data_IF_187529572705
#
_entry.id   IF_187529572705
#
_cell.length_a   1.000
_cell.length_b   1.000
_cell.length_c   1.000
_cell.angle_alpha   90.00
_cell.angle_beta   90.00
_cell.angle_gamma   90.00
#
_symmetry.space_group_name_H-M   'P 1'
#
loop_
_entity.id
_entity.type
_entity.pdbx_description
1 polymer ?
#
# COMPACT_ATOMS: atom_id res chain seq x y z
N UNK A 1 -71.96 -44.15 13.47
CA UNK A 1 -70.50 -43.57 13.00
C UNK A 1 -69.55 -44.51 13.59
N UNK A 2 -69.21 -45.25 13.23
CA UNK A 2 -68.36 -46.26 13.32
C UNK A 2 -66.61 -45.16 13.98
N UNK A 3 -66.36 -44.96 15.27
CA UNK A 3 -65.32 -44.67 16.17
C UNK A 3 -63.90 -45.47 15.42
N UNK A 4 -63.22 -45.15 14.52
CA UNK A 4 -61.90 -46.17 14.44
C UNK A 4 -60.98 -45.53 15.18
N UNK A 5 -60.93 -46.51 16.05
CA UNK A 5 -59.90 -46.71 17.39
C UNK A 5 -58.49 -46.73 17.14
N UNK A 6 -57.94 -45.59 17.20
CA UNK A 6 -56.50 -45.64 17.04
C UNK A 6 -55.44 -46.57 17.50
N UNK A 7 -54.83 -47.85 16.76
CA UNK A 7 -54.23 -49.49 17.44
C UNK A 7 -52.89 -48.67 18.24
N UNK A 8 -52.69 -49.81 19.10
CA UNK A 8 -51.47 -49.05 19.65
C UNK A 8 -50.35 -49.15 18.99
N UNK A 9 -50.32 -49.65 17.74
CA UNK A 9 -48.62 -49.77 16.68
C UNK A 9 -49.10 -47.96 15.92
N UNK A 10 -50.05 -47.54 15.83
CA UNK A 10 -50.31 -46.06 14.86
C UNK A 10 -49.92 -45.00 16.02
N UNK A 11 -50.07 -45.31 17.53
CA UNK A 11 -49.75 -44.59 18.37
C UNK A 11 -47.99 -44.72 18.82
N UNK A 12 -47.30 -45.73 18.61
CA UNK A 12 -46.34 -46.35 18.67
C UNK A 12 -45.36 -45.35 17.43
N UNK A 13 -46.20 -45.73 16.39
CA UNK A 13 -44.82 -45.10 15.15
C UNK A 13 -45.31 -43.37 15.00
N UNK A 14 -45.92 -42.46 15.11
CA UNK A 14 -46.50 -41.49 15.45
C UNK A 14 -45.29 -40.92 16.75
N UNK A 15 -45.01 -41.08 18.00
CA UNK A 15 -44.87 -41.27 18.61
C UNK A 15 -42.93 -40.91 17.96
N UNK A 16 -42.61 -41.87 17.39
CA UNK A 16 -41.48 -41.92 16.79
C UNK A 16 -41.57 -41.18 15.74
N UNK A 17 -42.28 -41.05 14.85
CA UNK A 17 -42.17 -39.88 14.15
C UNK A 17 -41.22 -38.66 15.06
N UNK A 18 -42.93 -38.44 15.84
CA UNK A 18 -42.28 -36.65 15.99
C UNK A 18 -40.94 -37.16 16.71
N UNK A 19 -40.50 -37.62 18.03
CA UNK A 19 -39.05 -37.38 17.92
C UNK A 19 -37.98 -37.43 17.11
N UNK A 20 -38.26 -38.06 15.53
CA UNK A 20 -37.74 -38.11 14.76
C UNK A 20 -37.59 -36.13 14.25
N UNK A 21 -38.73 -36.12 14.18
CA UNK A 21 -39.00 -34.51 13.81
C UNK A 21 -38.31 -33.65 14.80
N UNK A 22 -38.53 -33.58 15.97
CA UNK A 22 -37.63 -33.07 16.93
C UNK A 22 -36.16 -33.34 17.31
N UNK A 23 -35.55 -34.29 17.09
CA UNK A 23 -34.10 -34.29 16.36
C UNK A 23 -33.80 -33.45 15.23
N UNK A 24 -34.16 -34.29 14.53
CA UNK A 24 -34.19 -33.26 13.06
C UNK A 24 -34.03 -31.33 13.48
N UNK A 25 -34.94 -30.90 14.27
CA UNK A 25 -35.45 -29.54 14.17
C UNK A 25 -34.37 -28.95 15.56
N UNK A 26 -33.89 -29.93 16.63
CA UNK A 26 -32.78 -29.33 16.94
C UNK A 26 -31.45 -29.04 16.49
N UNK A 27 -31.26 -30.14 15.25
CA UNK A 27 -29.80 -30.25 14.74
C UNK A 27 -30.01 -29.19 13.73
N UNK A 28 -30.81 -28.85 13.27
CA UNK A 28 -31.05 -27.57 12.39
C UNK A 28 -31.41 -26.26 12.87
N UNK A 29 -31.80 -26.24 14.06
CA UNK A 29 -31.32 -25.21 14.95
C UNK A 29 -30.09 -24.88 15.74
N UNK A 30 -29.65 -25.84 15.88
CA UNK A 30 -27.86 -25.82 15.95
C UNK A 30 -26.72 -25.78 14.62
N UNK A 31 -26.92 -26.07 13.66
CA UNK A 31 -26.47 -25.92 12.13
C UNK A 31 -26.91 -24.43 11.58
N UNK A 32 -27.92 -23.64 12.01
CA UNK A 32 -28.26 -22.61 11.51
C UNK A 32 -27.44 -21.69 12.95
N UNK A 33 -27.26 -21.86 13.78
CA UNK A 33 -26.45 -21.44 14.80
C UNK A 33 -24.85 -21.10 14.24
N UNK A 34 -24.54 -22.23 14.53
CA UNK A 34 -23.10 -22.07 14.05
C UNK A 34 -22.87 -21.26 12.31
N UNK A 35 -23.50 -21.60 11.23
CA UNK A 35 -23.38 -20.94 10.29
C UNK A 35 -23.75 -19.55 10.26
N UNK A 36 -24.77 -19.04 11.07
CA UNK A 36 -24.72 -17.77 11.46
C UNK A 36 -23.49 -16.89 12.17
N UNK A 37 -22.55 -17.57 13.30
CA UNK A 37 -21.61 -17.58 13.92
C UNK A 37 -20.43 -17.43 13.05
N UNK A 38 -20.47 -18.77 11.92
CA UNK A 38 -19.08 -18.33 10.85
C UNK A 38 -19.55 -17.21 9.86
N UNK A 39 -20.54 -16.93 9.42
CA UNK A 39 -20.69 -16.47 8.64
C UNK A 39 -20.17 -14.71 9.08
N UNK A 40 -20.74 -14.15 10.18
CA UNK A 40 -20.50 -13.32 11.36
C UNK A 40 -18.64 -12.79 11.35
N UNK A 41 -18.22 -14.01 11.87
CA UNK A 41 -16.71 -14.04 11.77
C UNK A 41 -15.93 -14.17 10.32
N UNK A 42 -16.93 -14.62 9.44
CA UNK A 42 -16.14 -14.13 7.61
C UNK A 42 -16.35 -12.73 7.59
N UNK A 43 -17.13 -12.08 7.65
CA UNK A 43 -17.64 -10.83 7.70
C UNK A 43 -16.64 -9.80 8.22
N UNK A 44 -16.56 -9.59 9.29
CA UNK A 44 -15.81 -9.31 9.52
C UNK A 44 -14.29 -9.38 9.61
N UNK A 45 -13.61 -10.80 9.48
CA UNK A 45 -12.14 -10.32 8.49
C UNK A 45 -11.80 -10.37 6.97
N UNK A 46 -13.11 -10.68 6.66
CA UNK A 46 -12.98 -9.52 5.45
C UNK A 46 -12.88 -8.11 5.37
N UNK A 47 -13.67 -7.65 6.19
CA UNK A 47 -14.04 -6.35 6.36
C UNK A 47 -12.48 -5.83 7.24
N UNK A 48 -11.82 -6.63 8.24
CA UNK A 48 -10.35 -6.41 8.85
C UNK A 48 -8.80 -6.51 7.28
N UNK A 49 -9.15 -7.08 6.65
CA UNK A 49 -8.44 -7.87 5.71
C UNK A 49 -8.58 -6.11 4.87
N UNK A 50 -9.81 -5.74 4.44
CA UNK A 50 -9.89 -4.45 3.33
C UNK A 50 -9.62 -3.15 3.84
N UNK A 51 -9.37 -3.10 5.23
CA UNK A 51 -8.74 -1.65 5.96
C UNK A 51 -7.38 -1.69 5.48
N UNK A 52 -6.84 -2.89 6.14
CA UNK A 52 -5.65 -3.08 6.58
C UNK A 52 -4.75 -2.81 5.03
N UNK A 53 -5.29 -3.62 4.02
CA UNK A 53 -4.82 -3.06 2.33
C UNK A 53 -4.79 -1.71 2.20
N UNK A 54 -6.29 -1.51 2.52
CA UNK A 54 -5.79 0.60 2.17
C UNK A 54 -5.50 1.29 3.58
N UNK A 55 -5.38 0.55 4.46
CA UNK A 55 -4.02 1.74 4.87
C UNK A 55 -2.81 1.35 4.80
N UNK A 56 -2.45 0.48 4.12
CA UNK A 56 -0.87 -0.24 3.93
C UNK A 56 -0.76 1.15 2.35
N UNK A 57 -1.88 1.06 1.59
CA UNK A 57 -1.67 1.93 0.50
C UNK A 57 -1.76 3.27 0.98
N UNK A 58 -2.00 3.81 1.89
CA UNK A 58 -2.22 5.26 2.19
C UNK A 58 -0.95 5.39 2.85
N UNK A 59 -0.02 4.15 3.58
CA UNK A 59 0.88 4.44 4.35
C UNK A 59 2.05 5.03 2.96
N UNK A 60 2.18 4.31 2.37
CA UNK A 60 3.07 3.67 0.90
C UNK A 60 2.99 5.10 0.21
N UNK A 61 1.48 5.65 0.09
CA UNK A 61 1.47 6.99 -0.82
C UNK A 61 1.77 8.40 -0.26
N UNK A 62 1.74 7.86 1.42
CA UNK A 62 2.29 9.02 2.08
C UNK A 62 4.06 9.00 1.74
N UNK A 63 4.26 7.91 2.55
CA UNK A 63 6.01 7.97 2.53
C UNK A 63 6.74 8.02 0.86
N UNK A 64 6.19 7.55 -0.01
CA UNK A 64 6.66 8.29 -1.38
C UNK A 64 6.08 9.65 -1.39
N UNK A 65 5.45 9.97 -1.29
CA UNK A 65 5.41 11.74 -1.10
C UNK A 65 6.23 12.26 0.04
N UNK A 66 6.51 11.93 0.51
CA UNK A 66 7.67 12.50 1.52
C UNK A 66 9.42 12.26 0.58
N UNK A 67 9.19 10.86 0.50
CA UNK A 67 10.15 10.61 -0.27
C UNK A 67 11.29 11.57 -1.58
N UNK A 68 9.64 12.21 -2.57
CA UNK A 68 10.01 12.91 -3.39
C UNK A 68 10.21 14.12 -2.36
N UNK A 69 9.80 14.65 -1.93
CA UNK A 69 9.87 16.04 -1.06
C UNK A 69 11.05 16.22 -0.65
N UNK A 70 11.81 15.21 -0.22
CA UNK A 70 13.44 15.38 0.32
C UNK A 70 14.28 15.16 -0.38
N UNK A 71 14.16 14.31 -1.89
CA UNK A 71 14.90 13.98 -3.00
C UNK A 71 14.80 15.64 -3.55
N UNK A 72 13.61 16.67 -3.82
CA UNK A 72 13.52 17.95 -4.22
C UNK A 72 14.59 19.09 -3.45
N UNK A 73 13.86 18.66 -2.08
CA UNK A 73 15.44 19.62 -1.16
C UNK A 73 16.73 19.23 -1.67
N UNK A 74 17.28 18.15 -1.36
CA UNK A 74 18.21 17.65 -1.70
C UNK A 74 19.00 18.01 -2.96
N UNK A 75 18.12 18.28 -4.25
CA UNK A 75 18.64 18.53 -5.62
C UNK A 75 18.45 20.21 -5.33
N UNK A 76 17.82 20.90 -4.32
CA UNK A 76 17.82 22.37 -4.20
C UNK A 76 19.04 22.75 -3.35
N UNK A 77 19.46 21.90 -2.28
CA UNK A 77 20.56 22.48 -1.81
C UNK A 77 21.93 22.38 -2.70
N UNK A 78 21.74 21.00 -3.37
CA UNK A 78 22.96 20.57 -4.56
C UNK A 78 23.32 21.88 -4.96
N UNK A 79 21.97 22.27 -6.02
CA UNK A 79 22.10 23.45 -6.79
C UNK A 79 22.79 24.68 -6.31
N UNK A 80 22.73 25.10 -4.65
CA UNK A 80 22.73 26.19 -4.30
C UNK A 80 24.10 26.44 -3.90
N UNK A 81 25.02 24.99 -3.52
CA UNK A 81 25.65 24.53 -3.27
C UNK A 81 26.97 24.41 -4.33
N UNK A 82 26.56 24.33 -5.62
CA UNK A 82 27.06 25.05 -6.67
C UNK A 82 27.49 25.84 -7.40
N UNK A 83 26.33 26.45 -6.80
CA UNK A 83 26.08 28.34 -7.09
C UNK A 83 27.29 28.86 -6.27
N UNK A 84 27.11 28.95 -5.19
CA UNK A 84 28.42 29.05 -4.50
C UNK A 84 29.41 29.11 -4.52
N UNK A 85 29.71 27.67 -5.10
CA UNK A 85 31.17 27.32 -5.40
C UNK A 85 32.05 28.04 -6.77
N UNK A 86 30.81 28.46 -8.28
CA UNK A 86 30.99 28.99 -8.69
C UNK A 86 31.24 30.65 -8.42
N UNK A 87 30.52 30.77 -7.32
CA UNK A 87 30.53 32.22 -7.11
C UNK A 87 32.17 32.77 -6.27
N UNK A 88 32.12 31.56 -5.34
CA UNK A 88 33.43 31.03 -4.52
C UNK A 88 34.80 31.48 -5.52
N UNK A 89 34.80 31.00 -6.77
CA UNK A 89 35.56 30.67 -7.94
C UNK A 89 36.02 32.23 -8.42
N UNK A 90 34.60 32.78 -8.82
CA UNK A 90 34.94 33.73 -9.29
C UNK A 90 35.02 35.28 -8.48
N UNK A 91 34.85 35.39 -7.25
CA UNK A 91 35.46 35.92 -6.37
C UNK A 91 37.14 35.50 -5.82
N UNK A 92 37.39 34.68 -6.48
CA UNK A 92 38.94 34.08 -6.16
C UNK A 92 39.72 34.59 -7.54
N UNK A 93 39.30 34.72 -8.45
CA UNK A 93 39.92 34.90 -9.97
C UNK A 93 39.65 36.55 -10.00
N UNK A 94 38.36 37.69 -9.61
CA UNK A 94 38.70 38.88 -9.09
C UNK A 94 39.74 39.19 -8.23
N UNK A 95 39.83 38.69 -7.27
CA UNK A 95 41.12 38.74 -6.42
C UNK A 95 42.24 38.73 -6.98
N UNK A 96 42.84 37.64 -8.07
CA UNK A 96 44.35 37.61 -8.75
C UNK A 96 44.35 38.41 -9.47
N UNK A 97 43.20 39.35 -10.43
CA UNK A 97 43.14 39.88 -11.31
C UNK A 97 43.40 41.97 -10.86
N UNK A 98 42.71 41.86 -9.14
CA UNK A 98 42.74 42.76 -8.38
C UNK A 98 44.59 43.01 -7.94
N UNK A 99 44.85 41.87 -7.53
CA UNK A 99 46.53 41.85 -7.18
C UNK A 99 47.11 42.43 -8.55
N UNK A 100 47.05 41.62 -9.82
CA UNK A 100 47.91 41.53 -10.66
C UNK A 100 47.51 43.21 -11.17
N UNK A 101 46.94 44.09 -11.17
CA UNK A 101 46.40 45.49 -11.47
C UNK A 101 46.92 46.08 -10.18
N UNK A 102 47.44 45.46 -9.26
CA UNK A 102 48.46 46.60 -7.99
C UNK A 102 49.32 46.35 -8.54
N UNK A 103 49.89 45.05 -9.19
CA UNK A 103 51.26 45.41 -9.40
C UNK A 103 51.81 46.12 -10.46
N UNK A 104 50.69 46.58 -11.34
CA UNK A 104 51.34 48.13 -11.63
C UNK A 104 51.31 49.01 -11.64
N UNK A 105 51.10 49.26 -9.42
CA UNK A 105 50.81 50.67 -9.35
C UNK A 105 52.03 50.73 -8.10
N UNK A 106 52.98 51.11 -7.52
CA UNK A 106 53.83 51.74 -6.78
C UNK A 106 52.70 52.59 -5.51
N UNK A 107 52.28 50.88 -4.47
CA UNK A 107 52.12 51.58 -3.20
C UNK A 107 51.92 50.42 -2.30
N UNK A 108 53.12 50.13 -1.15
CA UNK A 108 53.03 48.90 -0.38
C UNK A 108 51.79 48.81 0.01
N UNK A 109 51.84 47.43 0.90
CA UNK A 109 50.69 46.78 1.64
C UNK A 109 50.52 47.45 2.94
N UNK A 110 49.49 47.70 3.35
CA UNK A 110 48.86 48.48 4.95
C UNK A 110 49.01 47.26 5.74
N UNK A 111 49.45 47.11 6.90
CA UNK A 111 50.00 46.37 7.65
C UNK A 111 48.67 45.71 8.20
N UNK A 112 48.98 44.76 8.94
CA UNK A 112 47.92 44.08 9.66
C UNK A 112 47.61 45.04 11.06
N UNK A 113 46.86 45.14 10.94
CA UNK A 113 46.24 46.06 12.39
C UNK A 113 45.45 45.27 13.02
N UNK A 114 45.85 45.42 14.07
CA UNK A 114 45.06 44.63 15.55
C UNK A 114 43.79 45.07 15.85
N UNK A 115 42.55 44.71 15.49
CA UNK A 115 41.52 45.02 16.23
C UNK A 115 41.08 43.99 17.17
N UNK A 116 41.05 44.15 18.66
CA UNK A 116 40.48 43.62 19.36
C UNK A 116 39.01 43.60 19.67
N UNK A 117 37.85 42.42 20.20
CA UNK A 117 37.10 42.29 20.92
C UNK A 117 35.56 42.25 20.56
N UNK A 118 34.60 41.43 20.99
CA UNK A 118 34.43 40.59 22.23
C UNK A 118 33.37 39.96 21.80
N UNK A 119 33.34 38.61 22.76
CA UNK A 119 33.14 37.65 23.30
C UNK A 119 31.89 36.76 22.45
N UNK A 120 31.98 35.69 22.38
CA UNK A 120 31.62 35.04 23.11
C UNK A 120 31.95 33.48 22.73
N UNK A 121 32.89 32.56 24.16
CA UNK A 121 32.82 31.00 24.08
C UNK A 121 31.58 30.31 23.72
N UNK A 122 31.73 29.22 23.85
CA UNK A 122 31.89 27.86 23.66
C UNK A 122 32.19 27.22 23.01
N UNK A 123 33.44 26.51 23.01
CA UNK A 123 33.82 25.26 24.45
C UNK A 123 33.33 24.01 23.87
N UNK A 124 34.03 23.28 23.25
CA UNK A 124 34.23 21.33 23.18
C UNK A 124 33.22 21.11 22.22
N UNK A 125 34.01 20.33 21.48
CA UNK A 125 33.62 19.20 20.23
C UNK A 125 34.90 18.48 19.34
N UNK A 126 35.57 17.47 20.26
CA UNK A 126 36.44 16.89 19.52
C UNK A 126 36.22 16.21 18.48
N UNK A 127 37.06 15.80 17.69
CA UNK A 127 37.87 15.08 16.80
C UNK A 127 37.01 14.00 16.93
N UNK A 128 36.31 13.48 15.33
CA UNK A 128 36.54 12.33 14.46
C UNK A 128 36.18 11.64 13.20
N UNK A 129 37.64 12.20 12.59
CA UNK A 129 37.46 11.49 10.60
C UNK A 129 36.87 10.21 10.93
N UNK A 130 35.75 10.05 10.62
CA UNK A 130 35.65 8.64 9.94
C UNK A 130 35.51 9.13 8.50
N UNK A 131 35.87 8.27 7.74
CA UNK A 131 36.06 8.03 6.27
C UNK A 131 35.14 7.17 5.78
N UNK A 132 34.12 7.18 5.70
CA UNK A 132 32.88 5.88 5.25
C UNK A 132 33.18 5.81 3.34
N UNK A 133 33.93 4.70 3.14
CA UNK A 133 33.78 4.25 1.65
C UNK A 133 32.59 4.37 1.33
N UNK A 134 32.12 4.79 -0.18
CA UNK A 134 30.85 4.95 -0.97
C UNK A 134 31.03 3.37 -1.22
N UNK A 135 29.66 2.55 -1.31
CA UNK A 135 29.22 1.41 -1.77
C UNK A 135 28.84 1.74 -3.18
N UNK A 136 29.60 2.03 -4.13
CA UNK A 136 28.95 2.10 -5.33
C UNK A 136 27.50 0.72 -5.41
N UNK A 137 26.73 1.06 -5.30
CA UNK A 137 25.17 0.39 -6.20
C UNK A 137 24.95 0.93 -7.00
N UNK A 138 25.38 0.03 -8.10
CA UNK A 138 25.36 -0.44 -9.21
C UNK A 138 23.90 -0.73 -9.53
N UNK A 139 22.64 0.07 -10.37
CA UNK A 139 22.05 -0.58 -11.40
C UNK A 139 21.02 -1.40 -11.05
N UNK A 140 19.49 -0.97 -10.24
CA UNK A 140 18.85 -1.43 -10.53
C UNK A 140 17.46 -0.77 -11.06
N UNK A 141 17.78 0.28 -11.46
CA UNK A 141 16.18 0.74 -12.36
C UNK A 141 15.31 0.13 -12.51
N UNK A 142 15.80 -1.07 -13.54
CA UNK A 142 15.07 -1.90 -14.00
C UNK A 142 13.94 -2.57 -13.38
N UNK A 143 13.79 -3.08 -12.04
CA UNK A 143 13.28 -3.71 -11.59
C UNK A 143 12.07 -3.18 -11.19
N UNK A 144 12.34 -2.01 -10.64
CA UNK A 144 11.37 -1.37 -9.94
C UNK A 144 9.90 -0.95 -10.86
N UNK A 145 10.38 -0.60 -11.78
CA UNK A 145 9.53 0.12 -13.38
C UNK A 145 8.57 -1.39 -13.91
N UNK A 146 8.97 -2.52 -13.96
CA UNK A 146 8.54 -3.91 -14.01
C UNK A 146 8.09 -4.52 -12.43
N UNK A 147 8.05 -4.03 -11.68
CA UNK A 147 7.33 -4.05 -10.51
C UNK A 147 5.56 -3.33 -10.13
N UNK A 148 5.88 -2.05 -10.90
CA UNK A 148 5.00 -1.41 -10.79
C UNK A 148 3.66 -1.32 -11.64
N UNK A 149 4.56 -1.97 -12.96
CA UNK A 149 3.36 -2.16 -14.55
C UNK A 149 2.62 -3.34 -13.87
N UNK A 150 3.61 -4.70 -13.60
CA UNK A 150 2.59 -5.80 -12.84
C UNK A 150 1.76 -5.75 -11.97
N UNK A 151 1.87 -4.41 -10.70
CA UNK A 151 0.92 -4.23 -10.44
C UNK A 151 -0.09 -3.74 -10.90
N UNK A 152 0.09 -2.52 -11.24
CA UNK A 152 -1.10 -1.84 -12.12
C UNK A 152 -2.30 -2.72 -12.77
N UNK A 153 -1.38 -3.97 -13.45
CA UNK A 153 -2.13 -4.90 -14.21
C UNK A 153 -2.85 -5.97 -13.66
N UNK A 154 -2.43 -6.12 -12.30
CA UNK A 154 -3.24 -6.98 -11.11
C UNK A 154 -4.41 -6.35 -10.81
N UNK A 155 -4.00 -4.55 -10.49
CA UNK A 155 -5.36 -3.90 -10.21
C UNK A 155 -6.41 -3.75 -11.09
N UNK A 156 -6.33 -4.14 -12.22
CA UNK A 156 -7.22 -3.62 -13.40
C UNK A 156 -7.69 -5.24 -13.69
N UNK A 157 -7.19 -5.85 -13.57
CA UNK A 157 -7.72 -7.89 -13.57
C UNK A 157 -8.57 -7.55 -12.44
N UNK A 158 -7.99 -7.27 -10.88
CA UNK A 158 -8.97 -7.30 -9.66
C UNK A 158 -10.75 -6.51 -10.00
N UNK A 159 -10.58 -5.15 -10.50
CA UNK A 159 -11.39 -4.37 -11.17
C UNK A 159 -12.06 -5.26 -12.27
N UNK A 160 -12.10 -5.75 -12.86
CA UNK A 160 -12.63 -6.35 -13.92
C UNK A 160 -12.93 -7.64 -13.34
N UNK A 161 -12.45 -8.64 -12.92
CA UNK A 161 -13.28 -9.53 -11.86
C UNK A 161 -13.81 -9.13 -11.20
N UNK A 162 -14.44 -8.10 -10.42
CA UNK A 162 -14.84 -7.39 -9.53
C UNK A 162 -16.57 -7.18 -10.53
N UNK A 163 -16.17 -6.41 -11.10
CA UNK A 163 -17.37 -5.98 -12.10
C UNK A 163 -17.99 -7.04 -12.41
N UNK A 164 -17.61 -8.44 -13.21
CA UNK A 164 -18.75 -9.42 -14.36
C UNK A 164 -19.23 -10.20 -12.65
N UNK A 165 -18.63 -10.15 -11.31
CA UNK A 165 -19.14 -10.72 -10.06
C UNK A 165 -20.35 -9.90 -10.06
N UNK A 166 -20.16 -8.51 -9.94
CA UNK A 166 -21.66 -7.48 -9.74
C UNK A 166 -22.57 -7.57 -10.75
N UNK A 167 -22.07 -7.76 -11.91
CA UNK A 167 -22.91 -8.27 -13.19
C UNK A 167 -23.61 -9.65 -12.98
N UNK A 168 -23.23 -10.11 -12.76
CA UNK A 168 -23.58 -11.79 -12.44
C UNK A 168 -24.95 -11.32 -11.38
N UNK A 169 -24.55 -11.18 -10.70
CA UNK A 169 -25.14 -11.05 -9.02
C UNK A 169 -26.42 -9.57 -9.25
N UNK A 170 -26.54 -9.24 -10.02
CA UNK A 170 -27.42 -8.11 -10.32
C UNK A 170 -28.70 -9.20 -11.31
N UNK A 171 -27.57 -9.99 -12.18
CA UNK A 171 -29.06 -10.44 -12.96
C UNK A 171 -29.51 -11.68 -12.11
N UNK A 172 -28.65 -12.39 -11.49
CA UNK A 172 -29.89 -13.66 -11.07
C UNK A 172 -30.93 -12.94 -9.85
N UNK A 173 -30.26 -11.74 -8.92
CA UNK A 173 -30.89 -10.79 -8.07
C UNK A 173 -32.49 -10.46 -9.03
N UNK A 174 -32.58 -10.68 -9.97
CA UNK A 174 -33.74 -9.90 -10.93
C UNK A 174 -34.73 -11.50 -10.31
N UNK A 175 -34.21 -12.49 -10.31
CA UNK A 175 -35.09 -13.52 -10.85
C UNK A 175 -35.51 -14.33 -11.77
N UNK A 176 -35.17 -13.41 -12.89
CA UNK A 176 -35.69 -13.88 -14.37
C UNK A 176 -33.81 -14.76 -15.23
N UNK A 177 -33.07 -14.58 -14.06
CA UNK A 177 -31.68 -15.75 -14.77
C UNK A 177 -31.59 -16.48 -13.84
N UNK A 178 -31.11 -18.02 -14.13
CA UNK A 178 -31.25 -19.06 -13.59
C UNK A 178 -29.73 -19.14 -13.17
N UNK A 179 -29.24 -20.19 -12.81
CA UNK A 179 -27.19 -20.00 -12.27
C UNK A 179 -27.29 -21.35 -14.11
N UNK A 180 -28.09 -21.83 -14.52
CA UNK A 180 -28.06 -22.57 -15.80
C UNK A 180 -28.29 -21.54 -16.97
N UNK A 181 -28.49 -20.87 -17.07
CA UNK A 181 -28.82 -19.44 -17.97
C UNK A 181 -27.02 -19.34 -18.66
N UNK A 182 -27.15 -19.44 -20.05
CA UNK A 182 -26.06 -19.17 -20.99
C UNK A 182 -25.03 -18.06 -20.51
N UNK A 183 -25.99 -16.98 -20.49
CA UNK A 183 -25.77 -15.35 -20.08
C UNK A 183 -24.50 -16.00 -18.67
N UNK A 184 -25.10 -16.67 -17.65
CA UNK A 184 -24.79 -16.65 -16.32
C UNK A 184 -23.65 -17.87 -16.24
N UNK A 185 -23.55 -18.37 -17.29
CA UNK A 185 -22.22 -19.66 -17.50
C UNK A 185 -21.26 -18.99 -17.80
N UNK A 186 -21.48 -17.62 -19.23
CA UNK A 186 -20.58 -17.18 -19.73
C UNK A 186 -19.61 -16.58 -18.73
N UNK A 187 -20.20 -15.56 -17.69
CA UNK A 187 -19.90 -14.47 -16.60
C UNK A 187 -18.97 -15.64 -15.87
N UNK A 188 -19.38 -16.71 -15.61
CA UNK A 188 -18.67 -17.53 -14.65
C UNK A 188 -17.24 -18.06 -15.32
N UNK A 189 -17.30 -18.41 -16.44
CA UNK A 189 -16.52 -19.05 -17.22
C UNK A 189 -15.59 -17.55 -17.32
N UNK A 190 -15.84 -16.81 -17.69
CA UNK A 190 -14.55 -15.75 -17.77
C UNK A 190 -14.14 -14.90 -16.79
N UNK A 191 -14.78 -14.92 -15.05
CA UNK A 191 -14.52 -14.99 -14.10
C UNK A 191 -13.24 -15.89 -13.60
N UNK A 192 -13.73 -17.09 -13.98
CA UNK A 192 -12.42 -18.64 -13.82
C UNK A 192 -11.62 -18.25 -14.29
N UNK A 193 -11.43 -17.85 -16.08
CA UNK A 193 -10.33 -17.14 -16.64
C UNK A 193 -9.53 -16.24 -16.11
N UNK A 194 -10.16 -15.11 -15.54
CA UNK A 194 -9.53 -14.18 -15.27
C UNK A 194 -8.81 -14.50 -13.61
N UNK A 195 -9.54 -15.11 -13.14
CA UNK A 195 -9.14 -15.44 -11.88
C UNK A 195 -7.65 -16.65 -12.44
N UNK A 196 -7.91 -17.93 -13.04
CA UNK A 196 -6.80 -18.01 -13.49
C UNK A 196 -5.46 -17.42 -13.60
N UNK A 197 -5.43 -15.87 -14.25
CA UNK A 197 -4.76 -15.62 -14.84
C UNK A 197 -3.93 -14.79 -13.63
N UNK A 198 -4.62 -14.23 -12.49
CA UNK A 198 -4.31 -13.43 -11.78
C UNK A 198 -3.53 -14.37 -10.74
N UNK A 199 -3.60 -15.55 -10.90
CA UNK A 199 -3.29 -16.08 -9.74
C UNK A 199 -2.10 -17.61 -10.15
N UNK A 200 -1.87 -17.23 -10.84
CA UNK A 200 -0.95 -18.49 -11.98
C UNK A 200 0.51 -17.45 -12.25
#
# INVERSE_FOLDING_TARGET
MRKSSLTKDQTASLLQELRVVEEKLEAAVKSKSFFKEQWARAVREIHRIKSEKQHAIQIHIRDSKEQLKNLGLVKFLGDGQTELREDQSLLQELRQEIYKAQEGSDKPPPPPDSVSSHHNRHSGGDTNQQTYDSPRVAANGSSYMLAQEMLGVQEETERSIQALVEERDTLLRTGSYSIEDTVIVKLNQEIRSLLGQAYS
#
